data_IF_452130699137
#
_entry.id   IF_452130699137
#
_cell.length_a   1.000
_cell.length_b   1.000
_cell.length_c   1.000
_cell.angle_alpha   90.00
_cell.angle_beta   90.00
_cell.angle_gamma   90.00
#
_symmetry.space_group_name_H-M   'P 1'
#
loop_
_entity.id
_entity.type
_entity.pdbx_description
1 polymer ?
#
# COMPACT_ATOMS: atom_id res chain seq x y z
N UNK A 1 3.22 -2.25 1.35
CA UNK A 1 2.11 -2.25 2.10
C UNK A 1 3.09 -2.65 3.74
N UNK A 2 2.39 -1.84 4.72
CA UNK A 2 2.71 -2.53 6.61
C UNK A 2 1.82 -3.29 6.64
N UNK A 3 1.42 -4.82 6.83
CA UNK A 3 0.13 -5.42 7.02
C UNK A 3 0.50 -5.81 8.94
N UNK A 4 -0.47 -5.61 9.51
CA UNK A 4 -0.96 -5.68 11.05
C UNK A 4 -2.61 -7.16 10.98
N UNK A 5 -2.14 -7.92 11.65
CA UNK A 5 -3.00 -8.91 11.66
C UNK A 5 -3.02 -9.30 13.75
N UNK A 6 -4.63 -8.63 14.15
CA UNK A 6 -4.89 -9.16 15.59
C UNK A 6 -3.89 -8.16 16.39
N UNK A 7 -3.47 -6.81 15.89
CA UNK A 7 -2.93 -5.88 16.22
C UNK A 7 -1.07 -6.57 16.29
N UNK A 8 -1.36 -7.74 15.73
CA UNK A 8 0.88 -7.66 15.56
C UNK A 8 1.04 -7.20 14.00
N UNK A 9 2.16 -6.59 13.88
CA UNK A 9 2.97 -6.14 13.09
C UNK A 9 3.29 -7.20 12.36
N UNK A 10 3.25 -7.84 11.11
CA UNK A 10 3.63 -8.54 10.48
C UNK A 10 4.77 -7.80 9.15
N UNK A 11 5.00 -6.43 9.31
CA UNK A 11 6.00 -6.25 8.29
C UNK A 11 5.81 -5.35 7.51
N UNK A 12 6.63 -4.92 6.31
CA UNK A 12 6.31 -4.42 5.32
C UNK A 12 7.06 -4.77 4.21
N UNK A 13 5.85 -5.44 2.92
CA UNK A 13 5.87 -5.60 1.56
C UNK A 13 5.81 -4.59 0.86
N UNK A 14 7.31 -4.02 0.09
CA UNK A 14 7.41 -2.76 -0.72
C UNK A 14 7.77 -3.64 -2.18
N UNK A 15 8.34 -5.13 -2.63
CA UNK A 15 8.74 -5.88 -3.67
C UNK A 15 8.00 -6.96 -3.75
N UNK A 16 7.93 -7.85 -5.00
CA UNK A 16 7.59 -8.80 -5.26
C UNK A 16 8.87 -9.95 -4.25
N UNK A 17 7.90 -11.24 -3.95
CA UNK A 17 6.30 -10.98 -4.00
C UNK A 17 5.37 -10.46 -2.53
N UNK A 18 4.39 -9.84 -3.25
CA UNK A 18 3.74 -8.83 -2.16
C UNK A 18 2.87 -10.13 -1.32
N UNK A 19 3.56 -10.83 0.19
CA UNK A 19 3.18 -11.73 0.60
C UNK A 19 3.45 -11.88 1.94
N UNK A 20 2.68 -11.73 3.07
CA UNK A 20 3.25 -12.00 4.57
C UNK A 20 2.92 -13.70 5.12
N UNK A 21 3.43 -14.03 5.60
CA UNK A 21 3.05 -14.90 6.56
C UNK A 21 2.62 -14.91 7.81
N UNK A 22 1.03 -15.57 8.24
CA UNK A 22 -0.11 -15.09 9.25
C UNK A 22 -0.49 -16.58 9.98
N UNK A 23 0.61 -17.24 9.73
CA UNK A 23 0.03 -18.68 9.93
C UNK A 23 -0.11 -19.08 11.67
N UNK A 24 0.67 -18.39 12.44
CA UNK A 24 0.94 -17.85 13.96
C UNK A 24 0.16 -17.39 14.74
N UNK A 25 -0.55 -16.45 13.81
CA UNK A 25 -1.17 -15.22 14.18
C UNK A 25 -2.78 -15.21 14.34
N UNK A 26 -3.16 -16.33 13.00
CA UNK A 26 -4.59 -16.39 12.56
C UNK A 26 -5.69 -17.04 13.79
N UNK A 27 -6.58 -16.09 14.12
CA UNK A 27 -7.49 -17.11 14.90
C UNK A 27 -9.07 -17.82 14.17
N UNK A 28 -9.66 -18.89 14.83
CA UNK A 28 -10.59 -18.91 13.87
C UNK A 28 -11.62 -18.50 13.49
N UNK A 29 -11.96 -16.93 14.22
CA UNK A 29 -13.32 -15.97 13.79
C UNK A 29 -12.19 -14.89 13.96
N UNK A 30 -13.21 -13.77 13.44
CA UNK A 30 -13.18 -12.45 13.95
C UNK A 30 -11.58 -11.99 14.22
N UNK A 31 -11.01 -12.22 12.72
CA UNK A 31 -9.22 -11.81 12.38
C UNK A 31 -9.62 -10.43 11.84
N UNK A 32 -8.89 -9.27 12.79
CA UNK A 32 -8.87 -8.00 12.34
C UNK A 32 -7.69 -7.84 11.87
N UNK A 33 -7.71 -7.56 10.25
CA UNK A 33 -6.54 -7.00 9.01
C UNK A 33 -6.21 -5.51 8.98
N UNK A 34 -4.86 -4.77 9.56
CA UNK A 34 -5.06 -3.76 9.02
C UNK A 34 -4.07 -3.59 8.16
N UNK A 35 -3.84 -3.07 6.85
CA UNK A 35 -3.05 -2.77 5.67
C UNK A 35 -2.80 -1.21 5.47
N UNK A 36 -2.01 -0.83 6.19
CA UNK A 36 -1.29 0.69 5.71
C UNK A 36 -0.38 0.41 4.14
N UNK A 37 -1.41 1.48 3.48
CA UNK A 37 -0.29 1.51 1.84
C UNK A 37 0.13 2.86 1.26
N UNK A 38 1.28 3.35 1.20
CA UNK A 38 2.00 4.27 0.52
C UNK A 38 1.85 4.17 -0.48
N UNK A 39 1.38 5.37 -1.13
CA UNK A 39 1.54 5.54 -2.46
C UNK A 39 2.72 6.63 -3.15
N UNK A 40 2.87 6.81 -4.54
CA UNK A 40 3.87 8.21 -5.35
C UNK A 40 3.72 9.47 -4.62
N UNK A 41 4.10 10.17 -4.79
CA UNK A 41 3.58 12.04 -5.02
C UNK A 41 2.62 12.52 -6.56
N UNK A 42 3.15 11.48 -7.59
CA UNK A 42 2.59 12.36 -8.73
C UNK A 42 0.90 12.83 -8.38
N UNK A 43 -0.14 11.43 -7.80
CA UNK A 43 -1.63 12.22 -7.80
C UNK A 43 -1.51 13.50 -6.89
N UNK A 44 -1.21 13.88 -6.06
CA UNK A 44 -1.26 15.07 -5.07
C UNK A 44 -0.37 15.85 -6.17
N UNK A 45 0.82 16.02 -6.75
CA UNK A 45 1.34 16.69 -7.62
C UNK A 45 0.19 17.33 -8.73
N UNK A 46 -0.19 15.85 -9.30
CA UNK A 46 -1.10 16.53 -10.59
C UNK A 46 -2.40 17.35 -9.86
N UNK A 47 -2.92 17.03 -8.75
CA UNK A 47 -4.33 17.49 -7.98
C UNK A 47 -3.80 18.95 -7.61
N UNK A 48 -2.76 18.89 -6.98
CA UNK A 48 -2.30 20.16 -6.77
C UNK A 48 -2.72 21.47 -7.68
N UNK A 49 -1.99 21.08 -8.88
CA UNK A 49 -2.48 21.85 -9.83
C UNK A 49 -3.84 22.54 -10.63
N UNK A 50 -4.52 22.13 -10.36
CA UNK A 50 -6.23 22.29 -10.58
C UNK A 50 -6.43 23.19 -8.89
N UNK A 51 -5.59 23.41 -8.09
CA UNK A 51 -5.64 24.29 -6.95
C UNK A 51 -5.01 25.64 -7.00
N UNK A 52 -5.58 26.91 -6.24
CA UNK A 52 -5.22 28.30 -6.01
C UNK A 52 -3.49 27.49 -5.20
N UNK A 53 -3.06 28.82 -5.47
CA UNK A 53 -1.66 28.36 -4.90
C UNK A 53 -1.84 28.08 -3.30
N UNK A 54 -2.24 28.76 -2.65
CA UNK A 54 -2.76 28.53 -1.40
C UNK A 54 -3.33 27.33 -0.37
N UNK A 55 -3.89 26.73 -1.48
CA UNK A 55 -4.14 25.44 -1.39
C UNK A 55 -3.64 24.15 -1.61
N UNK A 56 -2.60 24.40 -2.62
CA UNK A 56 -1.73 23.36 -2.73
C UNK A 56 -0.94 22.62 -1.50
N UNK A 57 -0.76 21.69 -1.47
CA UNK A 57 -0.03 20.42 -0.22
C UNK A 57 1.21 20.71 -0.32
N UNK A 58 2.02 20.53 -1.77
CA UNK A 58 2.68 19.84 -2.19
C UNK A 58 3.63 20.77 -2.75
N UNK A 59 4.97 20.75 -2.83
CA UNK A 59 6.19 21.92 -3.15
C UNK A 59 7.41 21.31 -3.78
N UNK A 60 7.73 21.42 -5.07
CA UNK A 60 8.87 20.57 -5.52
C UNK A 60 9.42 21.85 -6.14
N UNK A 61 10.97 21.95 -6.51
CA UNK A 61 12.32 22.54 -7.50
C UNK A 61 11.86 22.38 -8.69
N UNK A 62 11.41 21.16 -9.15
CA UNK A 62 10.97 20.75 -10.74
C UNK A 62 9.73 19.77 -10.38
N UNK A 63 8.74 20.27 -11.26
CA UNK A 63 7.76 19.14 -11.16
C UNK A 63 7.12 19.11 -12.78
N UNK A 64 7.50 18.10 -13.33
CA UNK A 64 7.41 17.20 -14.56
C UNK A 64 5.52 17.09 -14.93
N UNK A 65 5.01 17.36 -13.58
CA UNK A 65 3.36 16.85 -13.99
C UNK A 65 2.15 18.30 -14.37
N UNK A 66 1.85 18.40 -15.27
CA UNK A 66 1.03 19.06 -15.36
C UNK A 66 -0.88 18.10 -15.10
N UNK A 67 -1.56 19.50 -15.19
CA UNK A 67 -3.03 19.38 -14.84
C UNK A 67 -3.97 18.24 -15.43
N UNK A 68 -3.91 18.12 -16.48
CA UNK A 68 -4.27 16.67 -17.34
C UNK A 68 -2.98 15.84 -17.50
N UNK A 69 -2.06 15.50 -16.42
CA UNK A 69 -1.54 14.37 -16.52
C UNK A 69 -2.64 13.27 -15.86
N UNK A 70 -2.13 11.83 -16.68
CA UNK A 70 -2.62 10.61 -16.22
C UNK A 70 -2.14 10.76 -14.70
N UNK A 71 -3.34 9.96 -13.84
CA UNK A 71 -3.19 9.85 -12.45
C UNK A 71 -2.81 8.16 -12.79
N UNK A 72 -1.45 8.29 -11.49
CA UNK A 72 -1.19 6.45 -11.77
C UNK A 72 -2.36 5.81 -10.54
N UNK A 73 -2.07 4.47 -10.85
CA UNK A 73 -3.01 3.61 -10.33
C UNK A 73 -2.33 3.41 -8.71
N UNK A 74 -3.02 3.90 -7.22
CA UNK A 74 -2.69 3.78 -6.27
C UNK A 74 -3.46 3.24 -5.33
N UNK A 75 -3.03 2.95 -4.06
CA UNK A 75 -3.34 1.98 -3.24
C UNK A 75 -3.51 0.63 -2.88
N UNK A 76 -4.80 -0.03 -2.49
CA UNK A 76 -4.72 -1.62 -2.33
C UNK A 76 -5.66 -2.17 -3.71
N UNK A 77 -5.27 -2.32 -4.43
CA UNK A 77 -5.26 -2.42 -6.06
C UNK A 77 -6.27 -4.11 -6.32
N UNK A 78 -5.00 -5.14 -5.31
CA UNK A 78 -5.95 -6.43 -5.11
C UNK A 78 -6.15 -7.33 -6.49
N UNK A 79 -6.92 -8.84 -6.19
CA UNK A 79 -7.29 -9.08 -4.66
C UNK A 79 -6.52 -9.06 -4.49
N UNK A 80 -6.78 -8.89 -2.97
CA UNK A 80 -6.14 -9.60 -1.41
C UNK A 80 -6.42 -11.44 -1.37
N UNK A 81 -5.79 -12.22 -1.40
CA UNK A 81 -5.47 -13.34 -0.87
C UNK A 81 -5.43 -14.38 0.09
N UNK A 82 -5.59 -14.98 0.93
CA UNK A 82 -5.25 -16.04 1.92
C UNK A 82 -5.31 -16.95 1.39
N UNK A 83 -3.81 -18.08 0.82
CA UNK A 83 -3.43 -19.14 0.49
C UNK A 83 -2.96 -19.64 1.65
N UNK A 84 -2.99 -21.40 1.39
CA UNK A 84 -2.44 -22.63 1.99
C UNK A 84 -1.05 -22.93 1.41
N UNK A 85 0.10 -22.83 2.01
CA UNK A 85 1.40 -23.16 1.53
C UNK A 85 2.00 -24.27 2.36
N UNK A 86 2.25 -25.27 1.81
CA UNK A 86 2.85 -26.57 2.95
C UNK A 86 4.09 -25.87 3.02
N UNK A 87 4.71 -25.84 4.67
CA UNK A 87 5.57 -25.50 4.57
C UNK A 87 6.87 -26.18 4.59
N UNK A 88 7.46 -26.27 3.02
CA UNK A 88 8.83 -26.77 2.92
C UNK A 88 9.23 -27.68 4.01
N UNK A 89 9.08 -29.26 3.91
CA UNK A 89 10.30 -29.94 4.45
C UNK A 89 11.78 -29.72 4.20
N UNK A 90 12.71 -29.24 5.26
CA UNK A 90 13.61 -29.20 4.68
C UNK A 90 14.06 -31.19 4.92
N UNK A 91 14.49 -31.07 3.66
CA UNK A 91 15.64 -32.55 3.74
C UNK A 91 16.76 -32.19 4.95
#
# INVERSE_FOLDING_TARGET
ARVRLNGRDLGVTWCAPWRVEIGDVLKEKDNRLEIEVANLWPNRLIGDRLLPLEKQVAWTTWNPYKADSELLPSGLLGPVRITTQEKGGMQ
#
